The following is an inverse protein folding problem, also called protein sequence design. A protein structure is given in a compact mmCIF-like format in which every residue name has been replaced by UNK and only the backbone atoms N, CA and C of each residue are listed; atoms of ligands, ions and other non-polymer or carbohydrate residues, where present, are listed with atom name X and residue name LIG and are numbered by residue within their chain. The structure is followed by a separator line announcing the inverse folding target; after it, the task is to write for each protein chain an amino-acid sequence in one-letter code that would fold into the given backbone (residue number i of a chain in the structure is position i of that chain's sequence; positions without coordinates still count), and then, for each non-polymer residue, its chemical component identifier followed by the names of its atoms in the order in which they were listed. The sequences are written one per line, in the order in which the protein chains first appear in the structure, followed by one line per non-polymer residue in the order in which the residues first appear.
data_IF_056995248216
#
_entry.id   IF_056995248216
#
_cell.length_a   1.000
_cell.length_b   1.000
_cell.length_c   1.000
_cell.angle_alpha   90.00
_cell.angle_beta   90.00
_cell.angle_gamma   90.00
#
_symmetry.space_group_name_H-M   'P 1'
#
loop_
_entity.id
_entity.type
_entity.pdbx_description
1 polymer ?
#
# COMPACT_ATOMS: atom_id res chain seq x y z
N UNK A 1 -25.70 -12.69 -8.04
CA UNK A 1 -24.12 -12.65 -8.66
C UNK A 1 -23.13 -13.11 -7.70
N UNK A 2 -22.78 -14.66 -7.96
CA UNK A 2 -21.50 -14.58 -7.41
C UNK A 2 -20.36 -14.24 -7.73
N UNK A 3 -19.44 -13.51 -6.66
CA UNK A 3 -18.33 -12.89 -7.26
C UNK A 3 -17.05 -13.69 -7.49
N UNK A 4 -16.69 -14.22 -8.43
CA UNK A 4 -15.42 -15.05 -8.69
C UNK A 4 -14.58 -14.77 -7.24
N UNK A 5 -13.33 -15.10 -7.01
CA UNK A 5 -12.16 -14.36 -6.23
C UNK A 5 -11.38 -13.63 -6.92
N UNK A 6 -11.27 -12.48 -6.81
CA UNK A 6 -10.69 -11.29 -7.47
C UNK A 6 -9.66 -11.48 -5.98
N UNK A 7 -8.19 -10.75 -7.02
CA UNK A 7 -7.24 -10.39 -6.37
C UNK A 7 -7.58 -9.13 -6.18
N UNK A 8 -7.55 -8.72 -4.76
CA UNK A 8 -7.71 -7.19 -4.64
C UNK A 8 -6.48 -7.03 -3.57
N UNK A 9 -5.66 -5.37 -3.78
CA UNK A 9 -5.22 -4.91 -3.15
C UNK A 9 -5.53 -3.89 -2.14
N UNK A 10 -5.59 -3.42 -0.93
CA UNK A 10 -6.15 -2.72 -0.23
C UNK A 10 -5.03 -1.82 0.14
N UNK A 11 -4.92 -0.42 0.14
CA UNK A 11 -4.26 0.64 1.10
C UNK A 11 -5.33 1.11 1.95
N UNK A 12 -4.98 1.31 3.42
CA UNK A 12 -5.87 1.53 4.51
C UNK A 12 -4.31 2.68 5.24
N UNK A 13 -4.40 3.91 5.13
CA UNK A 13 -4.32 4.94 5.95
C UNK A 13 -4.35 5.00 7.24
N UNK A 14 -3.59 5.01 8.15
CA UNK A 14 -3.54 5.12 9.52
C UNK A 14 -3.49 6.94 10.05
N UNK A 15 -3.78 7.65 10.31
CA UNK A 15 -3.87 8.99 10.63
C UNK A 15 -3.82 9.31 11.77
N UNK A 16 -2.35 9.86 12.52
CA UNK A 16 -2.32 9.56 13.79
C UNK A 16 -2.99 11.13 14.24
N UNK A 17 -3.31 12.00 13.61
CA UNK A 17 -3.61 13.28 14.04
C UNK A 17 -4.90 13.19 14.73
N UNK A 18 -5.37 14.20 15.35
CA UNK A 18 -6.62 14.24 16.07
C UNK A 18 -7.79 15.03 14.30
N UNK A 19 -7.39 15.61 13.48
CA UNK A 19 -7.63 16.36 12.77
C UNK A 19 -8.60 15.13 11.70
N UNK A 20 -8.48 13.89 11.73
CA UNK A 20 -8.51 12.88 10.46
C UNK A 20 -8.67 13.66 9.42
N UNK A 21 -7.87 14.19 8.54
CA UNK A 21 -7.48 14.70 7.47
C UNK A 21 -6.18 14.46 6.88
N UNK A 22 -5.92 14.03 5.30
CA UNK A 22 -4.73 14.18 5.34
C UNK A 22 -4.78 15.01 3.49
N UNK A 23 -3.78 15.85 3.16
CA UNK A 23 -3.71 16.53 1.86
C UNK A 23 -4.25 15.76 0.70
N UNK A 24 -5.04 16.06 -0.21
CA UNK A 24 -5.98 15.22 -1.09
C UNK A 24 -4.57 15.01 -2.14
N UNK A 25 -3.92 16.11 -2.65
CA UNK A 25 -2.68 15.94 -3.71
C UNK A 25 -1.36 14.98 -2.91
N UNK A 26 -1.42 14.91 -1.55
CA UNK A 26 -0.48 13.80 -0.95
C UNK A 26 -0.67 12.88 -1.68
N UNK A 27 -2.20 12.37 -0.92
CA UNK A 27 -3.08 11.02 -1.31
C UNK A 27 -2.97 10.60 -2.34
N UNK A 28 -3.24 11.34 -3.50
CA UNK A 28 -3.59 11.38 -5.13
C UNK A 28 -1.94 10.71 -5.42
N UNK A 29 -0.86 11.37 -4.96
CA UNK A 29 0.83 11.16 -5.28
C UNK A 29 0.72 9.53 -4.59
N UNK A 30 0.91 9.52 -3.27
CA UNK A 30 0.73 8.07 -2.77
C UNK A 30 -0.17 6.71 -3.31
N UNK A 31 -1.00 7.16 -3.88
CA UNK A 31 -1.57 6.24 -4.92
C UNK A 31 -0.78 6.27 -6.13
N UNK A 32 -0.86 7.01 -6.70
CA UNK A 32 -0.13 6.93 -8.32
C UNK A 32 1.33 6.39 -8.12
N UNK A 33 2.29 6.68 -6.66
CA UNK A 33 3.11 5.90 -6.42
C UNK A 33 3.81 4.31 -6.31
N UNK A 34 2.26 4.20 -6.04
CA UNK A 34 1.96 2.23 -5.82
C UNK A 34 1.96 1.90 -6.69
N UNK A 35 0.69 2.35 -7.17
CA UNK A 35 0.19 1.77 -8.96
C UNK A 35 1.63 1.59 -9.48
N UNK A 36 2.44 2.88 -9.81
CA UNK A 36 3.37 2.73 -11.28
C UNK A 36 4.50 1.36 -10.24
N UNK A 37 4.78 1.43 -9.15
CA UNK A 37 5.99 0.31 -9.03
C UNK A 37 5.16 -1.45 -9.28
N UNK A 38 3.47 -1.52 -9.00
CA UNK A 38 2.85 -2.08 -9.21
C UNK A 38 3.16 -2.84 -10.81
N UNK A 39 2.43 -1.90 -11.57
CA UNK A 39 2.78 -1.73 -13.01
C UNK A 39 4.73 -1.99 -13.74
N UNK A 40 5.09 -1.55 -13.33
CA UNK A 40 6.86 -2.02 -13.07
C UNK A 40 7.08 -3.52 -12.99
N UNK A 41 6.31 -3.85 -11.62
CA UNK A 41 6.46 -5.30 -11.30
C UNK A 41 5.81 -6.00 -12.50
N UNK A 42 4.69 -5.68 -13.04
CA UNK A 42 3.85 -6.58 -13.81
C UNK A 42 4.93 -6.65 -15.42
N UNK A 43 5.52 -5.05 -15.44
CA UNK A 43 6.08 -5.31 -17.17
C UNK A 43 7.31 -5.89 -16.91
N UNK A 44 7.92 -5.25 -15.94
CA UNK A 44 9.19 -7.14 -15.55
C UNK A 44 8.91 -8.44 -15.75
N UNK A 45 8.05 -8.53 -15.66
CA UNK A 45 7.10 -10.08 -15.52
C UNK A 45 6.56 -10.30 -17.20
N UNK A 46 6.96 -9.26 -18.26
CA UNK A 46 5.89 -9.28 -19.49
C UNK A 46 4.45 -9.56 -19.74
N UNK A 47 3.66 -8.93 -18.13
CA UNK A 47 2.39 -9.59 -17.85
C UNK A 47 1.94 -8.22 -17.90
N UNK A 48 0.57 -8.33 -18.65
CA UNK A 48 -0.54 -7.58 -19.18
C UNK A 48 -1.53 -7.47 -17.95
N UNK A 49 -1.53 -6.55 -17.08
CA UNK A 49 -2.37 -6.25 -15.88
C UNK A 49 -3.12 -5.30 -15.69
N UNK A 50 -4.91 -5.89 -15.56
CA UNK A 50 -5.84 -4.42 -15.22
C UNK A 50 -5.90 -4.16 -13.61
N UNK A 51 -6.11 -2.85 -13.77
CA UNK A 51 -6.04 -2.41 -12.38
C UNK A 51 -6.92 -1.62 -12.42
N UNK A 52 -8.62 -1.83 -11.54
CA UNK A 52 -9.66 -0.79 -11.32
C UNK A 52 -9.89 -0.63 -9.84
N UNK A 53 -9.85 0.49 -9.69
CA UNK A 53 -10.25 1.17 -8.48
C UNK A 53 -12.09 1.06 -8.26
N UNK A 54 -11.33 0.01 -6.60
CA UNK A 54 -13.27 0.11 -6.18
C UNK A 54 -13.78 1.52 -5.83
N UNK A 55 -15.51 1.78 -5.99
CA UNK A 55 -16.46 2.68 -5.15
C UNK A 55 -16.03 2.30 -3.48
N UNK A 56 -15.71 3.57 -3.20
CA UNK A 56 -16.00 3.83 -1.47
C UNK A 56 -17.07 3.28 -0.88
N UNK A 57 -17.17 2.07 -0.25
CA UNK A 57 -18.18 1.75 0.82
C UNK A 57 -17.85 2.63 1.96
N UNK A 58 -18.52 3.23 3.03
CA UNK A 58 -18.99 4.30 4.26
C UNK A 58 -17.73 3.75 5.12
N UNK A 59 -16.48 4.24 5.62
CA UNK A 59 -15.77 4.24 6.24
C UNK A 59 -14.85 4.79 5.76
N UNK A 60 -13.44 4.60 6.40
CA UNK A 60 -12.28 5.46 6.61
C UNK A 60 -11.49 6.13 5.30
N UNK A 61 -10.53 6.17 5.32
CA UNK A 61 -9.50 6.69 4.10
C UNK A 61 -8.99 5.50 3.44
N UNK A 62 -9.41 5.02 2.40
CA UNK A 62 -8.93 3.50 1.78
C UNK A 62 -8.98 3.61 -0.11
N UNK A 63 -8.30 2.97 -0.13
CA UNK A 63 -7.74 2.69 -1.82
C UNK A 63 -7.50 1.20 -1.58
N UNK A 64 -8.59 0.82 -2.66
CA UNK A 64 -8.95 -0.77 -3.33
C UNK A 64 -8.54 -1.03 -4.53
N UNK A 65 -8.10 -1.59 -4.92
CA UNK A 65 -7.98 -2.14 -6.11
C UNK A 65 -8.11 -3.49 -6.64
N UNK A 66 -8.84 -4.06 -7.42
CA UNK A 66 -9.03 -5.32 -8.52
C UNK A 66 -8.14 -5.33 -9.25
N UNK A 67 -7.54 -6.49 -9.32
CA UNK A 67 -6.28 -7.25 -10.35
C UNK A 67 -6.90 -8.06 -11.35
N UNK A 68 -6.85 -7.91 -12.57
CA UNK A 68 -7.29 -8.84 -13.93
C UNK A 68 -6.38 -8.67 -14.74
N UNK A 69 -6.71 -10.19 -15.97
CA UNK A 69 -6.39 -10.41 -16.96
C UNK A 69 -4.62 -10.70 -16.71
N UNK A 70 -4.93 -11.51 -16.01
CA UNK A 70 -3.27 -12.52 -15.54
C UNK A 70 -4.10 -13.62 -14.59
N UNK A 71 -3.39 -14.69 -14.55
CA UNK A 71 -3.58 -15.83 -13.70
C UNK A 71 -2.87 -15.52 -12.62
N UNK A 72 -4.17 -16.03 -11.23
CA UNK A 72 -3.83 -16.02 -10.00
C UNK A 72 -2.61 -16.11 -9.40
N UNK A 73 -1.44 -17.43 -9.94
CA UNK A 73 -0.16 -16.98 -9.72
C UNK A 73 0.65 -16.12 -9.55
N UNK A 74 0.62 -16.18 -11.24
CA UNK A 74 1.18 -14.80 -11.36
C UNK A 74 0.99 -13.35 -10.74
N UNK A 75 -0.39 -12.80 -10.79
CA UNK A 75 -0.76 -12.04 -9.81
C UNK A 75 -0.17 -12.15 -8.26
N UNK A 76 -0.36 -12.98 -7.78
CA UNK A 76 0.33 -13.42 -6.49
C UNK A 76 1.75 -12.68 -6.54
N UNK A 77 2.29 -13.11 -7.33
CA UNK A 77 3.63 -13.10 -7.57
C UNK A 77 4.09 -11.42 -7.57
N UNK A 78 3.06 -10.47 -8.37
CA UNK A 78 3.15 -9.22 -8.30
C UNK A 78 2.98 -8.93 -7.39
N UNK A 79 1.97 -9.07 -6.70
CA UNK A 79 1.65 -8.44 -4.92
C UNK A 79 2.64 -9.16 -4.32
N UNK A 80 3.38 -9.75 -4.45
CA UNK A 80 4.50 -10.52 -3.31
C UNK A 80 5.98 -9.46 -3.13
N UNK A 81 5.91 -9.01 -4.49
CA UNK A 81 6.97 -8.38 -5.25
C UNK A 81 7.05 -7.05 -4.85
N UNK A 82 5.96 -6.24 -4.96
CA UNK A 82 5.19 -5.37 -5.04
C UNK A 82 5.23 -4.89 -3.40
N UNK A 83 4.66 -5.43 -2.28
CA UNK A 83 4.71 -5.43 -1.00
C UNK A 83 6.24 -5.46 -0.20
N UNK A 84 7.36 -6.24 -1.05
CA UNK A 84 8.64 -6.60 -0.75
C UNK A 84 9.24 -5.40 -0.52
N UNK A 85 9.26 -4.36 -1.91
CA UNK A 85 9.45 -3.28 -2.15
C UNK A 85 8.77 -2.01 -1.38
N UNK A 86 7.72 -1.89 -1.19
CA UNK A 86 6.97 -1.38 -0.34
C UNK A 86 7.56 -1.06 0.74
N UNK A 87 7.78 -2.49 1.65
CA UNK A 87 8.27 -2.68 3.18
C UNK A 87 9.61 -2.23 2.85
N UNK A 88 10.66 -1.39 1.96
CA UNK A 88 11.75 -1.18 2.34
C UNK A 88 11.79 0.76 1.93
N UNK A 89 10.60 0.96 1.89
CA UNK A 89 10.36 2.35 2.23
C UNK A 89 10.37 2.81 3.44
N UNK A 90 11.38 3.74 3.65
CA UNK A 90 11.84 4.19 4.84
C UNK A 90 10.40 4.72 5.67
N UNK A 91 9.72 4.41 6.89
CA UNK A 91 8.68 4.96 7.47
C UNK A 91 9.53 5.53 8.55
N UNK A 92 9.86 6.70 7.96
CA UNK A 92 10.55 8.10 9.15
C UNK A 92 9.30 8.32 10.16
N UNK A 93 9.56 7.49 11.13
CA UNK A 93 8.21 7.85 12.21
C UNK A 93 9.64 8.65 13.34
N UNK A 94 9.92 10.16 13.61
CA UNK A 94 10.73 10.36 13.78
C UNK A 94 10.52 10.32 15.66
N UNK A 95 9.02 10.39 16.03
CA UNK A 95 8.82 10.06 17.55
C UNK A 95 9.14 8.59 17.61
N UNK A 96 8.95 7.51 16.61
CA UNK A 96 9.25 6.39 17.11
C UNK A 96 11.03 5.98 17.68
N UNK A 97 11.54 6.67 16.70
CA UNK A 97 13.19 7.31 16.86
C UNK A 97 13.43 7.95 17.93
N UNK A 98 12.73 8.93 18.56
CA UNK A 98 12.93 9.33 19.57
C UNK A 98 12.59 8.49 20.85
N UNK A 99 12.02 7.79 20.71
CA UNK A 99 11.74 6.69 21.57
C UNK A 99 12.42 5.78 21.85
N UNK A 100 13.06 5.28 20.95
CA UNK A 100 13.89 3.72 21.19
C UNK A 100 15.00 4.70 21.66
N UNK A 101 15.68 6.12 21.03
CA UNK A 101 16.61 6.68 21.71
C UNK A 101 16.68 7.04 23.52
N UNK A 102 15.59 6.95 23.50
CA UNK A 102 14.94 7.40 25.27
C UNK A 102 15.16 5.93 25.64
N UNK A 103 14.49 5.04 25.32
CA UNK A 103 14.75 3.24 25.80
C UNK A 103 15.70 2.44 26.11
N UNK A 104 16.65 3.25 24.86
CA UNK A 104 17.92 2.44 24.73
C UNK A 104 18.83 3.38 26.26
N UNK A 105 18.71 4.65 25.84
CA UNK A 105 19.27 5.13 27.36
C UNK A 105 19.08 4.78 28.61
N UNK A 106 17.61 4.52 28.81
CA UNK A 106 16.91 4.30 30.14
C UNK A 106 17.65 2.62 30.45
N UNK A 107 18.08 1.24 29.61
CA UNK A 107 18.62 0.43 29.55
C UNK A 107 20.02 0.10 30.01
N UNK A 108 20.72 1.27 29.36
CA UNK A 108 22.64 1.37 29.35
C UNK A 108 22.75 2.00 31.10
N UNK A 109 21.50 2.16 31.92
CA UNK A 109 21.88 3.32 33.20
C UNK A 109 21.52 1.68 33.94
#
# INVERSE_FOLDING_TARGET
MQQAPSTKLQMHYYLNDELHRMDAIVRNKCEAELLAIVQEVAKALNTHIIIDAEAWKEGGLRDIWAFANANAGVLSVIIGVTSIIVSRIPTNNPELEQLKKEDLKLSIL
#
